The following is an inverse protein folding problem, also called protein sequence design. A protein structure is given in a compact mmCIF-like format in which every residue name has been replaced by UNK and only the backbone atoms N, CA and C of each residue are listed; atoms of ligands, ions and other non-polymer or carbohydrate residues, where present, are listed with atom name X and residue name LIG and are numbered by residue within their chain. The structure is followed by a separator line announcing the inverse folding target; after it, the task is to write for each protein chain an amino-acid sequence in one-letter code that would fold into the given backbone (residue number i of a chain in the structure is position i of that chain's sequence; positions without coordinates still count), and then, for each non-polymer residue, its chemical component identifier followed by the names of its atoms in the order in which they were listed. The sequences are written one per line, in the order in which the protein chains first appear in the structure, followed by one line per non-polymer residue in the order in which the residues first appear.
data_IF_026317107291
#
_entry.id   IF_026317107291
#
_cell.length_a   1.000
_cell.length_b   1.000
_cell.length_c   1.000
_cell.angle_alpha   90.00
_cell.angle_beta   90.00
_cell.angle_gamma   90.00
#
_symmetry.space_group_name_H-M   'P 1'
#
loop_
_entity.id
_entity.type
_entity.pdbx_description
1 polymer ?
#
# COMPACT_ATOMS: atom_id res chain seq x y z
N UNK A 1 32.12 -3.92 -4.89
CA UNK A 1 31.37 -3.80 -3.80
C UNK A 1 29.95 -3.38 -4.10
N UNK A 2 28.95 -4.47 -4.06
CA UNK A 2 27.92 -4.53 -4.78
C UNK A 2 27.10 -3.75 -3.65
N UNK A 3 26.84 -2.31 -3.94
CA UNK A 3 25.61 -1.39 -3.02
C UNK A 3 24.72 -1.68 -3.12
N UNK A 4 24.08 -2.70 -2.52
CA UNK A 4 22.86 -2.75 -2.07
C UNK A 4 22.25 -1.73 -2.13
N UNK A 5 20.96 -1.20 -2.93
CA UNK A 5 20.46 -0.27 -3.42
C UNK A 5 19.80 0.14 -1.68
N UNK A 6 19.63 1.39 -1.52
CA UNK A 6 18.62 1.06 0.35
C UNK A 6 17.31 1.50 -0.38
N UNK A 7 16.83 0.55 0.96
CA UNK A 7 15.06 0.86 0.50
C UNK A 7 14.40 2.13 -0.03
N UNK A 8 15.22 3.35 0.74
CA UNK A 8 14.58 4.66 0.42
C UNK A 8 14.90 4.73 -1.18
N UNK A 9 16.14 4.64 -1.72
CA UNK A 9 16.66 4.51 -2.73
C UNK A 9 15.50 3.93 -4.06
N UNK A 10 14.91 2.78 -3.26
CA UNK A 10 14.02 2.21 -3.94
C UNK A 10 12.78 2.93 -4.34
N UNK A 11 12.39 3.83 -3.12
CA UNK A 11 11.08 4.00 -3.06
C UNK A 11 10.55 5.52 -3.75
N UNK A 12 11.91 5.89 -3.98
CA UNK A 12 12.14 6.80 -5.10
C UNK A 12 12.50 6.71 -6.32
N UNK A 13 12.44 5.42 -6.94
CA UNK A 13 12.70 4.98 -7.86
C UNK A 13 11.33 5.20 -8.95
N UNK A 14 11.05 6.57 -9.37
CA UNK A 14 9.91 6.85 -10.17
C UNK A 14 10.17 5.96 -11.58
N UNK A 15 10.93 4.93 -11.72
CA UNK A 15 11.03 4.10 -13.05
C UNK A 15 9.61 2.63 -13.50
N UNK A 16 9.11 2.56 -12.10
CA UNK A 16 8.52 1.18 -12.14
C UNK A 16 8.38 0.31 -12.82
N UNK A 17 9.62 0.01 -13.46
CA UNK A 17 9.98 -0.89 -14.10
C UNK A 17 10.12 -2.69 -12.95
N UNK A 18 10.02 -2.46 -11.79
CA UNK A 18 10.31 -3.57 -10.96
C UNK A 18 9.07 -3.62 -10.04
N UNK A 19 8.32 -5.02 -10.16
CA UNK A 19 7.50 -4.74 -9.39
C UNK A 19 7.45 -5.26 -7.70
N UNK A 20 8.07 -3.61 -7.52
CA UNK A 20 8.64 -3.31 -5.50
C UNK A 20 7.54 -3.26 -4.91
N UNK A 21 6.03 -2.84 -5.55
CA UNK A 21 4.95 -2.66 -4.95
C UNK A 21 4.90 -3.28 -3.52
N UNK A 22 4.55 -5.10 -3.58
CA UNK A 22 4.82 -5.82 -2.37
C UNK A 22 5.45 -5.34 -1.04
N UNK A 23 6.29 -5.07 -1.39
CA UNK A 23 7.31 -4.55 -0.54
C UNK A 23 6.97 -3.02 0.06
N UNK A 24 6.60 -2.34 -0.76
CA UNK A 24 6.46 -0.74 -0.37
C UNK A 24 4.91 -1.36 0.22
N UNK A 25 4.35 -1.68 0.14
CA UNK A 25 2.80 -1.79 0.80
C UNK A 25 2.77 -1.35 1.85
N UNK A 26 3.80 -1.84 2.95
CA UNK A 26 3.68 -1.37 4.52
C UNK A 26 4.22 -0.65 4.77
N UNK A 27 4.91 0.34 4.40
CA UNK A 27 5.14 2.25 4.21
C UNK A 27 4.16 2.54 3.83
N UNK A 28 3.55 2.43 2.63
CA UNK A 28 2.25 3.42 2.12
C UNK A 28 1.71 3.34 3.23
N UNK A 29 0.55 2.12 3.86
CA UNK A 29 -0.44 1.93 4.91
C UNK A 29 0.49 2.94 5.85
N UNK A 30 1.53 3.01 7.00
CA UNK A 30 1.82 3.80 7.90
C UNK A 30 2.09 5.37 7.54
N UNK A 31 2.19 5.33 6.42
CA UNK A 31 2.34 7.16 5.73
C UNK A 31 0.77 7.21 5.52
N UNK A 32 -0.03 6.37 4.68
CA UNK A 32 -1.66 6.52 4.85
C UNK A 32 -2.26 7.23 6.12
N UNK A 33 -2.08 6.06 6.92
CA UNK A 33 -2.35 6.23 8.46
C UNK A 33 -2.24 7.41 9.00
N UNK A 34 -0.93 7.74 9.05
CA UNK A 34 -0.64 8.99 9.94
C UNK A 34 -0.87 9.88 8.96
N UNK A 35 -1.39 10.54 7.53
CA UNK A 35 -2.06 11.48 7.15
C UNK A 35 -3.45 11.64 7.37
N UNK A 36 -3.98 10.36 7.92
CA UNK A 36 -5.70 10.28 7.85
C UNK A 36 -5.25 10.78 9.55
N UNK A 37 -4.98 10.22 10.88
CA UNK A 37 -4.67 10.95 11.81
C UNK A 37 -4.44 11.83 11.92
N UNK A 38 -3.16 12.80 10.73
CA UNK A 38 -3.43 14.00 10.97
C UNK A 38 -4.28 15.00 10.55
N UNK A 39 -5.02 14.40 9.46
CA UNK A 39 -6.17 15.15 9.19
C UNK A 39 -7.06 15.08 9.91
N UNK A 40 -7.69 14.13 10.81
CA UNK A 40 -8.57 13.89 11.96
C UNK A 40 -8.72 14.70 12.77
N UNK A 41 -7.19 14.71 13.46
CA UNK A 41 -6.73 15.55 14.27
C UNK A 41 -6.77 17.56 13.94
N UNK A 42 -6.20 17.69 12.96
CA UNK A 42 -6.73 18.91 12.56
C UNK A 42 -8.21 19.40 12.38
N UNK A 43 -9.01 18.51 11.81
CA UNK A 43 -10.60 18.98 11.55
C UNK A 43 -11.07 18.69 13.10
N UNK A 44 -10.25 18.15 14.06
CA UNK A 44 -11.18 18.44 15.14
C UNK A 44 -10.95 19.63 16.04
N UNK A 45 -9.18 20.12 16.15
CA UNK A 45 -8.93 21.16 15.97
C UNK A 45 -9.95 22.19 15.46
N UNK A 46 -9.82 22.45 14.06
CA UNK A 46 -11.02 23.37 12.93
C UNK A 46 -12.25 23.75 13.76
N UNK A 47 -12.63 22.52 14.60
CA UNK A 47 -14.03 22.51 14.73
C UNK A 47 -14.34 23.12 15.98
N UNK A 48 -13.38 22.41 16.64
CA UNK A 48 -13.30 23.40 18.10
C UNK A 48 -12.80 24.83 18.33
N UNK A 49 -12.50 25.57 17.52
CA UNK A 49 -12.11 26.97 17.00
C UNK A 49 -12.89 27.80 16.46
N UNK A 50 -13.35 27.02 15.86
CA UNK A 50 -14.31 27.85 14.12
C UNK A 50 -15.83 27.64 14.92
N UNK A 51 -16.33 26.56 14.92
CA UNK A 51 -17.66 26.11 14.70
C UNK A 51 -17.97 26.40 16.45
N UNK A 52 -17.89 25.40 17.44
CA UNK A 52 -18.27 25.81 18.68
C UNK A 52 -17.80 24.17 19.35
N UNK A 53 -18.05 24.25 20.47
CA UNK A 53 -17.87 22.87 21.75
C UNK A 53 -18.78 21.73 21.25
N UNK A 54 -20.09 21.56 21.00
CA UNK A 54 -20.76 20.93 20.92
C UNK A 54 -20.36 19.75 19.41
N UNK A 55 -19.51 20.93 18.28
CA UNK A 55 -19.24 20.44 16.70
C UNK A 55 -17.95 19.65 17.24
N UNK A 56 -17.14 20.71 17.97
CA UNK A 56 -15.97 20.27 18.20
C UNK A 56 -15.86 18.47 18.91
N UNK A 57 -16.90 18.59 19.90
CA UNK A 57 -16.93 17.32 20.49
C UNK A 57 -17.92 15.97 19.64
N UNK A 58 -18.56 16.51 18.38
CA UNK A 58 -19.15 15.49 18.03
C UNK A 58 -17.73 15.41 16.50
N UNK A 59 -17.10 16.32 16.12
CA UNK A 59 -16.22 15.76 15.38
C UNK A 59 -15.21 15.04 15.77
N UNK A 60 -14.67 15.28 17.04
CA UNK A 60 -14.26 14.15 18.09
C UNK A 60 -14.42 12.75 17.67
N UNK A 61 -15.74 12.59 17.70
CA UNK A 61 -16.55 11.38 18.18
C UNK A 61 -16.50 10.48 16.82
N UNK A 62 -17.35 11.02 15.62
CA UNK A 62 -17.43 11.00 14.29
C UNK A 62 -15.73 11.08 13.43
N UNK A 63 -15.02 11.94 13.92
CA UNK A 63 -13.26 11.66 13.13
C UNK A 63 -12.99 10.73 13.49
N UNK A 64 -12.94 9.96 14.98
CA UNK A 64 -12.26 8.63 15.23
C UNK A 64 -12.81 7.85 14.63
N UNK A 65 -14.74 8.02 14.47
CA UNK A 65 -14.93 6.45 13.59
C UNK A 65 -14.66 6.48 12.00
N UNK A 66 -14.50 7.66 11.72
CA UNK A 66 -14.19 7.95 10.53
C UNK A 66 -13.15 7.48 9.99
N UNK A 67 -12.08 7.92 10.77
CA UNK A 67 -10.68 7.05 11.16
C UNK A 67 -10.26 5.72 10.95
N UNK A 68 -11.05 5.11 11.47
CA UNK A 68 -11.18 4.19 11.62
C UNK A 68 -11.50 2.89 10.36
N UNK A 69 -12.84 3.66 9.81
CA UNK A 69 -13.34 3.41 8.85
C UNK A 69 -12.79 3.44 7.27
N UNK A 70 -11.97 4.95 7.52
CA UNK A 70 -10.68 4.88 6.42
C UNK A 70 -9.35 3.81 6.47
N UNK A 71 -9.02 3.55 7.92
CA UNK A 71 -7.60 2.68 7.93
C UNK A 71 -8.46 1.18 7.35
N UNK A 72 -9.36 0.64 7.74
CA UNK A 72 -10.04 -0.56 7.25
C UNK A 72 -9.86 -0.28 5.79
N UNK A 73 -10.41 1.07 5.19
CA UNK A 73 -10.64 1.27 3.37
C UNK A 73 -9.22 1.12 2.91
N UNK A 74 -8.22 1.71 3.41
CA UNK A 74 -6.98 1.67 3.04
C UNK A 74 -6.18 0.62 3.29
N UNK A 75 -6.31 -0.52 4.24
CA UNK A 75 -6.02 -1.61 4.75
C UNK A 75 -6.61 -3.00 3.28
N UNK A 76 -7.54 -2.47 2.99
CA UNK A 76 -8.74 -3.69 1.80
C UNK A 76 -7.62 -3.17 0.84
N UNK A 77 -7.91 -1.80 0.40
CA UNK A 77 -7.27 -1.32 -1.11
C UNK A 77 -5.89 -1.79 -1.65
N UNK A 78 -5.01 -1.58 -0.02
CA UNK A 78 -3.57 -2.19 -0.39
C UNK A 78 -3.41 -3.35 -0.47
N UNK A 79 -4.10 -4.33 -0.08
CA UNK A 79 -4.22 -5.85 -0.49
C UNK A 79 -5.03 -5.69 -1.33
N UNK A 80 -5.40 -5.29 -1.72
CA UNK A 80 -6.28 -5.31 -3.71
C UNK A 80 -4.93 -5.59 -4.27
N UNK A 81 -4.42 -3.87 -4.24
CA UNK A 81 -3.17 -3.83 -4.65
C UNK A 81 -2.11 -5.15 -5.05
N UNK A 82 -1.63 -5.58 -3.78
CA UNK A 82 -1.02 -6.50 -3.52
C UNK A 82 -1.34 -8.00 -4.00
N UNK A 83 -2.79 -7.98 -3.95
CA UNK A 83 -2.58 -9.53 -4.43
C UNK A 83 -2.85 -9.52 -6.28
N UNK A 84 -3.06 -8.60 -6.79
CA UNK A 84 -3.70 -7.92 -8.51
C UNK A 84 -2.12 -8.48 -8.57
N UNK A 85 -0.90 -7.58 -8.06
CA UNK A 85 0.26 -7.83 -8.60
C UNK A 85 0.97 -9.13 -8.25
N UNK A 86 0.56 -9.81 -6.92
CA UNK A 86 1.61 -11.12 -6.77
C UNK A 86 0.65 -12.39 -7.87
N UNK A 87 -0.87 -11.89 -8.38
CA UNK A 87 -1.49 -13.00 -9.32
C UNK A 87 -0.57 -12.76 -10.25
N UNK A 88 0.17 -11.57 -10.84
CA UNK A 88 0.73 -11.19 -12.52
C UNK A 88 1.74 -11.94 -12.00
N UNK A 89 2.49 -11.93 -10.78
CA UNK A 89 4.05 -12.49 -10.88
C UNK A 89 3.80 -14.01 -11.16
N UNK A 90 3.14 -14.58 -9.91
CA UNK A 90 2.73 -15.94 -9.92
C UNK A 90 2.24 -16.92 -11.48
N UNK A 91 1.89 -15.88 -12.82
CA UNK A 91 1.58 -16.31 -13.71
C UNK A 91 2.29 -16.47 -14.69
N UNK A 92 3.94 -15.17 -14.44
CA UNK A 92 4.94 -15.27 -15.41
C UNK A 92 5.96 -16.41 -14.89
N UNK A 93 5.85 -16.62 -13.81
CA UNK A 93 6.52 -17.87 -13.23
C UNK A 93 5.92 -18.83 -13.36
N UNK A 94 4.63 -19.62 -13.92
CA UNK A 94 3.92 -20.84 -14.21
C UNK A 94 4.57 -20.84 -16.41
N UNK A 95 4.37 -19.56 -16.97
CA UNK A 95 4.91 -19.60 -18.06
C UNK A 95 6.28 -20.04 -18.47
N UNK A 96 6.96 -19.48 -17.28
CA UNK A 96 8.28 -20.02 -17.32
C UNK A 96 8.70 -21.69 -16.98
N UNK A 97 8.37 -22.08 -16.32
CA UNK A 97 8.22 -23.70 -15.63
C UNK A 97 7.47 -24.39 -17.03
N UNK A 98 6.74 -23.95 -17.87
CA UNK A 98 6.46 -24.69 -18.94
C UNK A 98 7.26 -24.99 -19.76
N UNK A 99 7.94 -23.19 -20.27
CA UNK A 99 8.48 -23.18 -21.43
C UNK A 99 9.71 -24.38 -21.48
N UNK A 100 10.30 -24.14 -19.98
CA UNK A 100 11.56 -24.97 -19.34
C UNK A 100 11.50 -26.27 -19.63
N UNK A 101 10.42 -27.15 -19.54
CA UNK A 101 9.81 -28.48 -19.24
C UNK A 101 9.18 -29.09 -20.90
N UNK A 102 9.04 -28.10 -21.80
CA UNK A 102 8.90 -28.39 -23.33
C UNK A 102 9.70 -28.36 -23.83
N UNK A 103 11.26 -27.49 -23.42
CA UNK A 103 12.63 -27.66 -23.99
C UNK A 103 13.44 -28.83 -23.73
N UNK A 104 13.28 -29.23 -22.53
CA UNK A 104 13.56 -30.83 -22.79
C UNK A 104 12.96 -31.50 -22.59
N UNK A 105 11.90 -32.24 -23.69
CA UNK A 105 10.91 -32.80 -24.14
C UNK A 105 11.26 -33.12 -25.11
N UNK A 106 11.86 -31.96 -25.90
CA UNK A 106 12.11 -31.66 -27.70
C UNK A 106 13.53 -32.11 -27.82
N UNK A 107 14.57 -32.45 -26.18
CA UNK A 107 16.32 -32.66 -26.57
C UNK A 107 16.28 -34.13 -26.43
N UNK A 108 15.48 -34.76 -25.79
CA UNK A 108 15.18 -36.00 -25.04
C UNK A 108 14.17 -37.24 -26.39
N UNK A 109 14.15 -36.62 -27.68
CA UNK A 109 13.19 -37.32 -28.44
C UNK A 109 13.67 -37.03 -29.41
#
# INVERSE_FOLDING_TARGET
MQTNKGFFEKLFDLSFSSFIAPQIVGVLYILGLLIGALFTLWSVFTAFMVAGFVEGVGMLVFGLIGLLIYAIFLRVSLESFVAIIRTAESTRVLAEDVLSKRGIEQENG
#
